data_IF_676334227906
#
_entry.id   IF_676334227906
#
_cell.length_a   1.000
_cell.length_b   1.000
_cell.length_c   1.000
_cell.angle_alpha   90.00
_cell.angle_beta   90.00
_cell.angle_gamma   90.00
#
_symmetry.space_group_name_H-M   'P 1'
#
loop_
_entity.id
_entity.type
_entity.pdbx_description
1 polymer ?
#
# COMPACT_ATOMS: atom_id res chain seq x y z
N UNK A 1 -11.44 26.55 -1.86
CA UNK A 1 -11.70 25.28 -2.16
C UNK A 1 -13.30 24.60 -1.87
N UNK A 2 -13.42 24.48 -3.12
CA UNK A 2 -15.05 24.05 -2.59
C UNK A 2 -15.29 22.79 -1.87
N UNK A 3 -16.52 22.64 -0.98
CA UNK A 3 -16.75 21.70 -0.06
C UNK A 3 -16.56 20.19 -0.84
N UNK A 4 -17.58 20.11 -2.06
CA UNK A 4 -17.69 19.02 -2.79
C UNK A 4 -16.04 18.37 -2.88
N UNK A 5 -14.83 19.48 -3.58
CA UNK A 5 -13.74 19.03 -3.97
C UNK A 5 -12.67 18.16 -2.57
N UNK A 6 -13.39 19.16 -1.20
CA UNK A 6 -12.34 18.49 -0.11
C UNK A 6 -13.01 17.21 -0.39
N UNK A 7 -13.85 16.78 -0.18
CA UNK A 7 -14.96 15.55 0.14
C UNK A 7 -14.34 14.98 -1.04
N UNK A 8 -14.34 14.81 -1.85
CA UNK A 8 -13.74 14.08 -3.28
C UNK A 8 -12.46 13.31 -2.62
N UNK A 9 -11.60 14.40 -2.86
CA UNK A 9 -10.20 14.17 -1.95
C UNK A 9 -10.12 13.24 -1.09
N UNK A 10 -10.80 13.70 0.25
CA UNK A 10 -10.77 12.75 1.48
C UNK A 10 -10.95 11.24 1.10
N UNK A 11 -12.03 10.90 -0.14
CA UNK A 11 -12.45 9.73 -0.11
C UNK A 11 -11.48 8.91 -1.19
N UNK A 12 -10.37 9.65 -1.86
CA UNK A 12 -9.32 8.95 -2.88
C UNK A 12 -7.91 8.92 -1.80
N UNK A 13 -8.12 9.96 -0.90
CA UNK A 13 -6.75 9.49 -0.05
C UNK A 13 -7.43 8.29 0.91
N UNK A 14 -8.68 8.19 1.48
CA UNK A 14 -8.95 6.97 2.13
C UNK A 14 -9.24 5.67 1.40
N UNK A 15 -9.03 5.85 -0.30
CA UNK A 15 -9.50 4.11 -0.83
C UNK A 15 -7.74 3.65 -0.89
N UNK A 16 -7.26 5.19 -1.05
CA UNK A 16 -5.71 4.92 -1.17
C UNK A 16 -4.99 4.08 0.12
N UNK A 17 -5.12 4.40 1.62
CA UNK A 17 -4.68 4.24 2.17
C UNK A 17 -5.13 2.94 3.09
N UNK A 18 -6.69 2.57 2.36
CA UNK A 18 -7.13 1.16 3.42
C UNK A 18 -6.54 0.27 2.25
N UNK A 19 -6.67 0.40 0.75
CA UNK A 19 -5.74 -0.62 -0.34
C UNK A 19 -4.34 -0.74 0.22
N UNK A 20 -3.41 0.13 0.67
CA UNK A 20 -1.85 -0.03 0.84
C UNK A 20 -1.71 -0.69 2.72
N UNK A 21 -2.72 -0.37 3.26
CA UNK A 21 -3.34 -1.67 4.44
C UNK A 21 -3.44 -3.06 4.09
N UNK A 22 -3.93 -2.44 3.35
CA UNK A 22 -4.47 -4.39 2.61
C UNK A 22 -3.38 -5.01 2.37
N UNK A 23 -2.77 -4.23 1.13
CA UNK A 23 -1.02 -4.90 0.56
C UNK A 23 -0.16 -4.92 1.67
N UNK A 24 -0.05 -4.43 2.96
CA UNK A 24 1.03 -4.49 4.02
C UNK A 24 0.70 -6.08 4.81
N UNK A 25 -0.61 -5.81 4.71
CA UNK A 25 -1.18 -7.12 5.77
C UNK A 25 -0.91 -8.23 5.17
N UNK A 26 -1.38 -8.33 3.64
CA UNK A 26 -1.17 -9.51 3.09
C UNK A 26 0.70 -9.92 2.56
N UNK A 27 1.31 -8.99 2.66
CA UNK A 27 2.94 -9.16 2.54
C UNK A 27 3.16 -9.97 3.43
N UNK A 28 2.83 -9.16 4.78
CA UNK A 28 2.96 -9.68 6.39
C UNK A 28 2.78 -10.83 6.30
N UNK A 29 1.42 -11.14 6.01
CA UNK A 29 0.96 -12.61 5.95
C UNK A 29 1.70 -13.48 5.40
N UNK A 30 2.10 -13.46 4.82
CA UNK A 30 2.63 -14.04 3.31
C UNK A 30 1.57 -14.58 2.37
N UNK A 31 1.00 -14.15 2.40
CA UNK A 31 -0.54 -14.34 1.49
C UNK A 31 0.44 -14.74 -0.42
N UNK A 32 -0.91 -15.77 -0.88
CA UNK A 32 0.22 -16.65 -2.05
C UNK A 32 -0.30 -15.56 -3.33
N UNK A 33 0.88 -15.19 -3.73
CA UNK A 33 0.52 -14.31 -5.08
C UNK A 33 -0.26 -15.15 -6.36
N UNK A 34 -0.09 -16.00 -6.25
CA UNK A 34 -0.94 -16.94 -6.99
C UNK A 34 -2.32 -16.85 -6.97
N UNK A 35 -3.24 -16.45 -5.83
CA UNK A 35 -4.32 -15.84 -6.04
C UNK A 35 -4.87 -15.17 -6.87
N UNK A 36 -5.91 -14.72 -7.56
CA UNK A 36 -5.98 -13.61 -8.50
C UNK A 36 -6.30 -12.35 -7.60
N UNK A 37 -6.59 -12.72 -6.19
CA UNK A 37 -7.14 -11.38 -5.93
C UNK A 37 -5.90 -10.79 -4.74
N UNK A 38 -4.73 -11.28 -4.39
CA UNK A 38 -3.62 -10.81 -3.89
C UNK A 38 -2.69 -10.32 -4.83
N UNK A 39 -2.80 -11.13 -5.98
CA UNK A 39 -1.87 -10.51 -7.31
C UNK A 39 -2.87 -8.66 -7.27
N UNK A 40 -4.14 -8.93 -7.95
CA UNK A 40 -4.74 -7.58 -8.17
C UNK A 40 -4.45 -6.66 -7.27
N UNK A 41 -4.19 -7.03 -5.54
CA UNK A 41 -4.38 -5.55 -4.76
C UNK A 41 -2.44 -5.09 -5.28
N UNK A 42 -1.85 -6.27 -5.15
CA UNK A 42 -0.87 -5.54 -5.22
C UNK A 42 -0.19 -5.21 -6.59
N UNK A 43 -0.79 -5.14 -8.00
CA UNK A 43 -0.25 -4.99 -8.87
C UNK A 43 -0.79 -3.27 -9.24
N UNK A 44 -2.35 -3.08 -8.32
CA UNK A 44 -2.95 -1.72 -8.29
C UNK A 44 -2.25 -0.96 -7.17
N UNK A 45 -1.48 -1.47 -6.03
CA UNK A 45 -0.82 -0.79 -5.43
C UNK A 45 -0.10 -0.76 -5.72
N UNK A 46 1.10 -1.14 -6.41
CA UNK A 46 2.65 -1.08 -7.31
C UNK A 46 2.51 0.45 -7.16
N UNK A 47 1.77 1.33 -8.30
CA UNK A 47 2.23 2.87 -8.72
C UNK A 47 2.29 3.86 -7.57
N UNK A 48 1.08 3.36 -6.43
CA UNK A 48 1.55 4.28 -5.52
C UNK A 48 2.46 4.37 -4.40
N UNK A 49 3.31 3.15 -4.68
CA UNK A 49 4.99 2.96 -3.99
C UNK A 49 5.81 3.47 -4.82
N UNK A 50 5.50 3.52 -6.67
CA UNK A 50 6.68 4.14 -7.58
C UNK A 50 7.74 4.93 -6.85
N UNK A 51 6.87 5.99 -6.38
CA UNK A 51 7.77 7.57 -5.44
C UNK A 51 9.06 6.78 -4.72
N UNK A 52 8.43 5.97 -3.90
CA UNK A 52 9.48 5.39 -2.97
C UNK A 52 9.82 3.91 -2.65
N UNK A 53 9.68 3.50 -3.91
CA UNK A 53 10.51 2.39 -4.41
C UNK A 53 12.36 2.41 -3.79
N UNK A 54 12.93 1.37 -3.39
CA UNK A 54 14.10 1.35 -3.04
C UNK A 54 14.52 1.93 -1.80
N UNK A 55 13.98 3.07 -1.05
CA UNK A 55 13.70 3.81 -0.45
C UNK A 55 14.19 3.04 1.35
N UNK A 56 13.61 2.23 1.22
CA UNK A 56 13.96 0.67 2.53
C UNK A 56 14.26 -0.39 2.08
N UNK A 57 14.39 -0.84 3.31
CA UNK A 57 15.06 -2.59 2.80
C UNK A 57 13.27 -3.54 3.36
N UNK A 58 12.96 -4.22 2.27
CA UNK A 58 12.29 -4.99 2.49
C UNK A 58 12.41 -6.48 3.47
N UNK A 59 12.60 -6.71 4.36
CA UNK A 59 13.12 -7.88 5.14
C UNK A 59 11.95 -8.72 5.06
N UNK A 60 12.50 -10.52 4.89
CA UNK A 60 11.53 -11.34 4.67
C UNK A 60 11.77 -12.61 5.93
N UNK A 61 10.61 -13.14 6.00
CA UNK A 61 11.07 -14.80 7.16
C UNK A 61 10.56 -15.48 6.31
N UNK A 62 11.77 -16.54 5.79
CA UNK A 62 11.50 -17.98 4.74
C UNK A 62 10.73 -17.18 3.69
N UNK A 63 10.97 -16.02 2.66
CA UNK A 63 10.84 -15.54 1.71
C UNK A 63 9.58 -15.43 1.34
N UNK A 64 8.66 -15.17 2.71
CA UNK A 64 6.89 -15.52 2.46
C UNK A 64 6.65 -14.12 3.56
N UNK A 65 6.82 -14.43 4.32
CA UNK A 65 6.35 -13.12 5.62
C UNK A 65 6.87 -11.84 5.09
N UNK A 66 6.89 -11.20 4.64
CA UNK A 66 7.36 -9.43 4.59
C UNK A 66 7.29 -8.40 5.37
N UNK A 67 8.24 -8.04 5.62
CA UNK A 67 7.65 -6.25 6.07
C UNK A 67 8.26 -5.31 5.60
N UNK A 68 6.70 -4.99 4.53
CA UNK A 68 7.20 -3.89 3.69
C UNK A 68 7.40 -2.70 3.68
N UNK A 69 8.19 -1.92 4.83
CA UNK A 69 8.89 -0.69 5.04
C UNK A 69 8.12 0.65 4.05
N UNK A 70 8.39 0.13 2.76
CA UNK A 70 8.09 1.09 1.72
C UNK A 70 6.75 0.99 1.43
N UNK A 71 5.56 0.14 2.06
CA UNK A 71 4.59 0.04 1.78
C UNK A 71 3.93 1.03 3.16
N UNK A 72 4.70 0.75 4.62
CA UNK A 72 4.37 1.59 5.81
C UNK A 72 4.65 3.06 5.54
N UNK A 73 5.77 3.39 5.11
CA UNK A 73 6.04 4.78 4.83
C UNK A 73 5.13 5.05 3.20
N UNK A 74 4.87 4.99 2.62
CA UNK A 74 3.89 5.40 1.46
C UNK A 74 2.99 5.55 2.74
N UNK A 75 1.58 4.46 3.07
CA UNK A 75 1.04 4.89 4.03
C UNK A 75 1.39 6.07 5.08
N UNK A 76 2.22 6.37 5.16
CA UNK A 76 2.61 7.88 6.79
C UNK A 76 2.47 8.98 5.55
N UNK A 77 2.81 9.05 4.34
CA UNK A 77 3.10 10.19 3.37
C UNK A 77 1.73 10.49 3.04
N UNK A 78 0.61 9.53 2.76
CA UNK A 78 -0.81 9.69 1.94
C UNK A 78 -1.78 9.76 3.18
N UNK A 79 -1.20 9.82 4.64
CA UNK A 79 -1.98 9.98 5.34
C UNK A 79 -2.03 11.34 5.98
N UNK A 80 -0.18 11.91 5.90
CA UNK A 80 -0.31 13.31 6.38
C UNK A 80 0.90 14.38 5.94
N UNK A 81 1.05 14.11 4.63
CA UNK A 81 1.26 15.21 3.36
C UNK A 81 0.02 15.20 2.50
#
# INVERSE_FOLDING_TARGET
MNKFLKDLSNIVFLIVGVSLMFRFVLKLLGANEDSAFVNFVYENTLPLLSPFLLAFPSPSVNGKFVLEFTTLFAIFVYAFV
#
